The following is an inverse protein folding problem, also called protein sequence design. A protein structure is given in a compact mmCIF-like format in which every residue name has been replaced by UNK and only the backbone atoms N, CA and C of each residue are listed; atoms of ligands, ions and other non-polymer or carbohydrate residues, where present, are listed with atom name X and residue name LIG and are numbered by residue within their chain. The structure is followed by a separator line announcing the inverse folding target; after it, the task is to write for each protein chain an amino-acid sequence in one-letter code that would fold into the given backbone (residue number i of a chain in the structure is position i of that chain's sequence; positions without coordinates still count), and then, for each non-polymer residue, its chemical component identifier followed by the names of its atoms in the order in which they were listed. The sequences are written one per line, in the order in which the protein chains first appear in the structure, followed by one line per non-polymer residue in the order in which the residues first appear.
data_IF_137126905753
#
_entry.id   IF_137126905753
#
_cell.length_a   1.000
_cell.length_b   1.000
_cell.length_c   1.000
_cell.angle_alpha   90.00
_cell.angle_beta   90.00
_cell.angle_gamma   90.00
#
_symmetry.space_group_name_H-M   'P 1'
#
loop_
_entity.id
_entity.type
_entity.pdbx_description
1 polymer ?
#
# COMPACT_ATOMS: atom_id res chain seq x y z
N UNK A 1 -21.89 -8.95 24.90
CA UNK A 1 -22.04 -8.26 23.75
C UNK A 1 -21.51 -6.85 23.80
N UNK A 2 -20.87 -6.34 24.27
CA UNK A 2 -19.76 -5.09 24.85
C UNK A 2 -18.56 -5.33 24.56
N UNK A 3 -17.95 -6.38 23.96
CA UNK A 3 -16.31 -6.48 23.27
C UNK A 3 -16.21 -6.54 21.49
N UNK A 4 -17.48 -6.40 21.12
CA UNK A 4 -17.33 -5.88 19.40
C UNK A 4 -17.21 -4.77 19.12
N UNK A 5 -17.98 -3.58 20.02
CA UNK A 5 -17.91 -2.34 19.83
C UNK A 5 -16.26 -1.49 20.56
N UNK A 6 -15.86 -1.88 20.91
CA UNK A 6 -14.42 -1.57 21.66
C UNK A 6 -13.56 -1.88 20.29
N UNK A 7 -13.27 -3.19 20.28
CA UNK A 7 -12.39 -3.76 18.75
C UNK A 7 -12.75 -3.19 17.70
N UNK A 8 -13.45 -2.51 17.29
CA UNK A 8 -13.71 -1.80 15.98
C UNK A 8 -12.98 -0.22 15.94
N UNK A 9 -13.29 0.17 16.95
CA UNK A 9 -12.62 1.86 17.24
C UNK A 9 -11.43 2.27 16.67
N UNK A 10 -10.53 1.11 17.63
CA UNK A 10 -8.93 1.16 16.73
C UNK A 10 -8.97 0.94 15.10
N UNK A 11 -9.52 0.41 14.56
CA UNK A 11 -8.86 -0.51 13.32
C UNK A 11 -8.56 1.23 12.36
N UNK A 12 -10.09 1.79 12.34
CA UNK A 12 -9.94 2.52 11.02
C UNK A 12 -8.80 3.88 11.42
N UNK A 13 -8.80 4.59 13.06
CA UNK A 13 -7.82 5.34 13.40
C UNK A 13 -6.28 4.94 12.78
N UNK A 14 -5.92 3.54 12.96
CA UNK A 14 -4.96 3.03 13.22
C UNK A 14 -4.50 3.29 11.66
N UNK A 15 -5.60 3.10 10.94
CA UNK A 15 -5.24 2.70 9.05
C UNK A 15 -5.37 4.28 8.23
N UNK A 16 -5.75 4.65 9.24
CA UNK A 16 -5.81 6.84 8.46
C UNK A 16 -3.90 6.89 9.33
N UNK A 17 -3.80 6.48 10.32
CA UNK A 17 -2.42 6.89 10.92
C UNK A 17 -1.30 6.08 10.06
N UNK A 18 -1.63 4.92 9.64
CA UNK A 18 -0.65 4.05 9.21
C UNK A 18 -0.44 4.80 7.53
N UNK A 19 -1.88 5.07 7.39
CA UNK A 19 -2.01 5.90 5.50
C UNK A 19 -0.75 7.20 5.42
N UNK A 20 -1.13 8.00 6.45
CA UNK A 20 -0.72 9.51 6.45
C UNK A 20 1.03 9.41 6.38
N UNK A 21 1.33 8.24 7.74
CA UNK A 21 2.73 8.32 7.77
C UNK A 21 3.37 7.57 6.95
N UNK A 22 2.81 6.44 5.94
CA UNK A 22 3.70 5.77 4.91
C UNK A 22 3.54 6.94 3.77
N UNK A 23 2.33 7.51 3.59
CA UNK A 23 2.56 8.30 2.34
C UNK A 23 3.45 9.38 2.50
N UNK A 24 3.40 9.72 3.54
CA UNK A 24 4.75 11.08 3.78
C UNK A 24 5.82 10.47 3.61
N UNK A 25 6.30 9.61 4.61
CA UNK A 25 7.58 8.89 4.74
C UNK A 25 8.16 8.22 3.31
N UNK A 26 6.93 7.75 2.14
CA UNK A 26 7.66 7.27 1.49
C UNK A 26 8.06 8.41 0.15
N UNK A 27 6.96 9.64 0.36
CA UNK A 27 7.20 11.05 -0.48
C UNK A 27 7.98 11.93 -0.17
N UNK A 28 8.78 11.97 1.24
CA UNK A 28 9.78 12.59 1.57
C UNK A 28 11.04 12.13 1.14
N UNK A 29 11.47 10.77 1.36
CA UNK A 29 12.06 9.82 0.09
C UNK A 29 12.34 10.23 -1.32
N UNK A 30 11.44 9.66 -1.84
CA UNK A 30 11.52 9.19 -3.00
C UNK A 30 11.10 10.76 -4.32
N UNK A 31 10.48 12.15 -3.57
CA UNK A 31 10.07 13.43 -4.46
C UNK A 31 11.46 14.07 -4.12
N UNK A 32 12.64 14.26 -3.33
CA UNK A 32 13.66 15.07 -3.42
C UNK A 32 14.92 14.13 -4.12
N UNK A 33 14.56 12.86 -4.47
CA UNK A 33 15.26 11.82 -5.40
C UNK A 33 14.88 12.31 -6.81
N UNK A 34 13.95 11.80 -6.90
CA UNK A 34 13.53 12.28 -8.33
C UNK A 34 13.93 13.45 -8.57
N UNK A 35 13.40 14.60 -7.83
CA UNK A 35 13.98 16.09 -8.28
C UNK A 35 15.33 16.67 -8.68
N UNK A 36 16.56 15.62 -7.99
CA UNK A 36 17.63 15.55 -8.22
C UNK A 36 17.73 15.13 -9.60
N UNK A 37 17.61 13.79 -9.90
CA UNK A 37 18.27 12.90 -10.59
C UNK A 37 17.82 12.54 -11.82
N UNK A 38 16.43 13.44 -11.69
CA UNK A 38 15.24 13.69 -12.72
C UNK A 38 13.88 12.34 -13.15
N UNK A 39 13.00 12.90 -13.52
CA UNK A 39 11.76 11.84 -13.77
C UNK A 39 12.13 10.06 -13.70
N UNK A 40 13.16 10.09 -14.71
CA UNK A 40 13.52 8.69 -14.75
C UNK A 40 14.11 7.67 -14.04
N UNK A 41 14.47 8.62 -13.25
CA UNK A 41 15.29 7.88 -11.80
C UNK A 41 14.05 7.13 -11.08
N UNK A 42 12.82 7.57 -11.32
CA UNK A 42 11.81 7.15 -10.41
C UNK A 42 11.97 5.17 -10.55
N UNK A 43 12.71 4.63 -11.89
CA UNK A 43 13.03 3.04 -11.85
C UNK A 43 13.72 2.63 -10.92
N UNK A 44 14.69 3.34 -10.41
CA UNK A 44 16.07 3.07 -9.56
C UNK A 44 15.12 2.30 -8.40
N UNK A 45 13.99 3.03 -8.23
CA UNK A 45 13.32 2.02 -6.80
C UNK A 45 12.49 0.55 -7.32
N UNK A 46 12.44 0.59 -8.42
CA UNK A 46 11.91 -0.99 -9.16
C UNK A 46 12.81 -1.97 -9.43
N UNK A 47 14.01 -1.28 -10.24
CA UNK A 47 15.24 -2.36 -10.83
C UNK A 47 16.69 -1.56 -10.91
N UNK A 48 16.60 -0.61 -10.26
CA UNK A 48 18.46 -0.07 -10.03
C UNK A 48 19.32 -0.97 -8.88
N UNK A 49 20.22 -0.40 -7.96
CA UNK A 49 21.09 -1.11 -7.42
C UNK A 49 20.95 -2.16 -5.82
N UNK A 50 19.14 -1.73 -5.83
CA UNK A 50 18.85 -2.59 -4.45
C UNK A 50 19.01 -4.01 -4.86
N UNK A 51 19.42 -4.48 -5.98
CA UNK A 51 19.65 -6.14 -6.60
C UNK A 51 20.76 -6.27 -6.33
N UNK A 52 21.75 -5.65 -6.14
CA UNK A 52 23.32 -5.93 -6.57
C UNK A 52 24.02 -6.40 -5.12
N UNK A 53 23.21 -6.45 -3.83
CA UNK A 53 23.49 -6.79 -2.51
C UNK A 53 22.34 -8.16 -2.32
N UNK A 54 22.67 -8.93 -1.40
CA UNK A 54 22.31 -10.43 -0.88
C UNK A 54 21.03 -9.62 -0.05
N UNK A 55 21.49 -8.97 0.82
CA UNK A 55 20.00 -8.65 1.74
C UNK A 55 19.58 -7.55 1.09
N UNK A 56 19.50 -6.82 -0.36
CA UNK A 56 18.39 -6.50 -0.85
C UNK A 56 17.66 -6.85 -2.04
N UNK A 57 18.23 -7.73 -2.65
CA UNK A 57 17.47 -8.92 -3.41
C UNK A 57 16.79 -9.58 -2.66
N UNK A 58 17.25 -10.20 -1.36
CA UNK A 58 15.78 -10.79 -0.35
C UNK A 58 14.91 -9.94 0.11
N UNK A 59 14.54 -8.22 0.31
CA UNK A 59 14.19 -7.45 0.55
C UNK A 59 13.15 -7.20 -0.60
N UNK A 60 13.43 -7.00 -1.70
CA UNK A 60 12.70 -7.25 -3.04
C UNK A 60 12.05 -8.38 -3.38
N UNK A 61 12.50 -9.74 -3.30
CA UNK A 61 12.00 -10.48 -3.56
C UNK A 61 10.60 -10.84 -2.09
N UNK A 62 10.89 -10.25 -1.25
CA UNK A 62 9.66 -10.82 -0.21
C UNK A 62 8.68 -9.72 -0.57
N UNK A 63 8.98 -8.28 -0.57
CA UNK A 63 8.42 -7.42 -0.95
C UNK A 63 7.56 -7.33 -2.73
N UNK A 64 8.21 -8.29 -3.75
CA UNK A 64 6.80 -8.81 -4.46
C UNK A 64 6.26 -9.85 -4.34
N UNK A 65 6.49 -10.63 -3.25
CA UNK A 65 5.16 -11.91 -2.71
C UNK A 65 4.50 -11.08 -1.50
N UNK A 66 4.58 -9.87 -0.79
CA UNK A 66 3.80 -9.37 -0.25
C UNK A 66 2.64 -8.46 -1.45
N UNK A 67 3.54 -7.95 -2.76
CA UNK A 67 2.52 -7.20 -3.59
C UNK A 67 1.24 -8.05 -4.12
N UNK A 68 2.05 -9.12 -4.24
CA UNK A 68 1.48 -10.14 -5.27
C UNK A 68 0.40 -10.52 -4.80
N UNK A 69 0.29 -11.32 -3.05
CA UNK A 69 -0.45 -11.92 -2.22
C UNK A 69 -1.42 -11.02 -1.96
N UNK A 70 -1.29 -9.72 -1.71
CA UNK A 70 -1.95 -8.49 -1.35
C UNK A 70 -3.07 -8.11 -2.35
N UNK A 71 -2.67 -7.94 -4.14
CA UNK A 71 -3.03 -7.61 -4.88
C UNK A 71 -4.37 -8.95 -5.20
N UNK A 72 -4.10 -9.94 -5.44
CA UNK A 72 -4.57 -11.10 -5.58
C UNK A 72 -5.87 -11.17 -4.41
N UNK A 73 -5.68 -11.36 -3.49
CA UNK A 73 -6.11 -11.38 -2.51
C UNK A 73 -7.46 -9.56 -2.26
N UNK A 74 -6.82 -8.73 -2.30
CA UNK A 74 -7.66 -7.41 -2.88
C UNK A 74 -8.22 -7.67 -4.06
N UNK A 75 -8.22 -8.17 -5.00
CA UNK A 75 -9.15 -8.05 -6.08
C UNK A 75 -10.34 -8.71 -6.05
N UNK A 76 -10.34 -10.36 -5.14
CA UNK A 76 -11.31 -11.11 -5.20
C UNK A 76 -11.95 -10.50 -4.15
N UNK A 77 -11.46 -9.84 -3.33
CA UNK A 77 -12.91 -9.21 -1.99
C UNK A 77 -13.15 -7.89 -2.52
N UNK A 78 -12.30 -7.01 -3.36
CA UNK A 78 -13.17 -5.70 -4.19
C UNK A 78 -15.00 -6.50 -5.07
N UNK A 79 -14.30 -7.10 -5.83
CA UNK A 79 -15.20 -8.03 -6.29
C UNK A 79 -16.34 -8.36 -5.98
N UNK A 80 -16.46 -9.23 -4.48
CA UNK A 80 -17.33 -9.87 -3.57
C UNK A 80 -18.35 -8.46 -3.25
N UNK A 81 -17.26 -7.25 -2.87
CA UNK A 81 -18.31 -5.98 -2.16
C UNK A 81 -18.30 -4.91 -3.39
N UNK A 82 -18.06 -5.39 -4.45
CA UNK A 82 -18.17 -4.48 -5.33
C UNK A 82 -17.99 -2.86 -5.27
N UNK A 83 -16.29 -3.06 -4.99
CA UNK A 83 -15.76 -2.11 -4.78
C UNK A 83 -14.00 -2.13 -5.81
N UNK A 84 -14.25 -2.76 -7.13
CA UNK A 84 -12.99 -3.04 -8.12
C UNK A 84 -12.15 -1.80 -8.07
N UNK A 85 -12.99 -0.39 -8.41
CA UNK A 85 -12.33 0.75 -8.36
C UNK A 85 -11.02 1.44 -7.41
N UNK A 86 -12.29 0.99 -6.43
CA UNK A 86 -10.57 1.14 -5.00
C UNK A 86 -9.80 0.14 -5.11
N UNK A 87 -9.92 -0.77 -5.36
CA UNK A 87 -8.83 -1.84 -5.89
C UNK A 87 -7.65 -1.40 -6.79
N UNK A 88 -8.46 -0.39 -7.90
CA UNK A 88 -7.57 0.10 -9.11
C UNK A 88 -6.93 1.00 -8.37
N UNK A 89 -7.41 1.86 -7.88
CA UNK A 89 -7.15 3.07 -6.89
C UNK A 89 -5.70 2.59 -6.40
N UNK A 90 -5.46 1.47 -5.15
CA UNK A 90 -4.77 1.11 -4.44
C UNK A 90 -3.43 0.16 -4.59
N UNK A 91 -3.74 0.01 -6.53
CA UNK A 91 -2.96 -0.35 -7.55
C UNK A 91 -1.62 0.29 -8.16
N UNK A 92 -3.10 1.31 -8.23
CA UNK A 92 -2.02 2.50 -8.61
C UNK A 92 -1.10 3.02 -7.87
N UNK A 93 -1.47 2.90 -6.48
CA UNK A 93 -0.86 3.62 -5.45
C UNK A 93 0.50 2.89 -5.41
N UNK A 94 0.27 1.12 -5.23
CA UNK A 94 1.27 0.60 -5.57
C UNK A 94 2.86 0.84 -5.80
N UNK A 95 2.43 1.43 -7.32
CA UNK A 95 3.25 1.87 -8.11
C UNK A 95 3.67 3.32 -8.20
N UNK A 96 3.08 3.83 -8.04
CA UNK A 96 3.46 5.71 -7.50
C UNK A 96 3.96 6.32 -6.60
N UNK A 97 3.73 5.77 -5.27
CA UNK A 97 3.73 6.26 -4.11
C UNK A 97 4.63 4.84 -3.07
N UNK A 98 4.22 3.53 -2.98
CA UNK A 98 4.61 2.12 -2.50
C UNK A 98 3.34 1.36 -2.14
N UNK A 99 3.95 0.21 -1.75
CA UNK A 99 2.79 -0.62 -1.24
C UNK A 99 1.94 -0.79 0.43
N UNK A 100 3.23 0.44 0.92
CA UNK A 100 3.03 0.41 2.20
C UNK A 100 1.83 1.79 2.35
N UNK A 101 1.46 2.49 1.38
CA UNK A 101 0.35 3.55 1.61
C UNK A 101 -0.75 2.68 0.79
N UNK A 102 -0.33 2.10 0.05
CA UNK A 102 -1.52 0.80 -0.62
C UNK A 102 -2.05 0.08 -0.07
N UNK A 103 -1.93 -0.55 0.62
CA UNK A 103 -2.34 -1.51 1.67
C UNK A 103 -3.78 -0.86 2.47
N UNK A 104 -3.15 0.19 3.70
CA UNK A 104 -4.11 1.04 4.64
C UNK A 104 -5.09 1.54 3.87
N UNK A 105 -4.81 1.79 2.92
CA UNK A 105 -5.57 2.75 1.82
C UNK A 105 -6.99 1.85 1.21
N UNK A 106 -6.66 0.52 1.05
CA UNK A 106 -7.48 -0.16 0.57
C UNK A 106 -8.53 -1.15 1.44
N UNK A 107 -7.75 -1.23 2.77
CA UNK A 107 -8.42 -1.71 3.64
C UNK A 107 -9.24 -0.75 4.28
N UNK A 108 -8.72 0.44 4.44
CA UNK A 108 -9.96 1.65 4.61
C UNK A 108 -11.27 2.03 3.77
N UNK A 109 -10.85 1.58 2.56
CA UNK A 109 -12.28 1.83 1.46
C UNK A 109 -12.74 0.39 1.69
N UNK A 110 -12.23 -0.74 2.10
CA UNK A 110 -13.22 -1.80 2.22
C UNK A 110 -13.94 -1.78 3.16
N UNK A 111 -13.42 -1.25 4.70
CA UNK A 111 -14.16 -1.06 5.73
C UNK A 111 -15.15 -0.23 5.42
N UNK A 112 -15.09 0.98 4.75
CA UNK A 112 -16.16 1.82 4.80
C UNK A 112 -17.37 1.38 3.95
N UNK A 113 -17.31 0.24 3.10
CA UNK A 113 -18.34 -0.31 2.46
C UNK A 113 -18.72 -1.47 3.02
N UNK A 114 -17.96 -2.45 3.86
CA UNK A 114 -18.32 -3.39 4.36
C UNK A 114 -20.13 -3.25 5.64
N UNK A 115 -19.26 -1.62 5.97
CA UNK A 115 -19.82 -1.18 7.54
C UNK A 115 -21.52 -1.03 7.03
N UNK A 116 -21.59 -0.68 5.50
CA UNK A 116 -22.58 -0.26 4.62
C UNK A 116 -23.65 -1.14 4.73
N UNK A 117 -23.49 -2.37 4.26
CA UNK A 117 -24.18 -3.68 3.87
C UNK A 117 -24.45 -4.71 5.13
#
# INVERSE_FOLDING_TARGET
MSDSLTDQSWRRPTLIATLIAAFITQNSIALPYVRRNGPKSALDFFVGDIYKTVPGRFAMVDLIFVVIGFHVWALAEARRLGIVRWWAASFVLTFSVGIATAIPFFLLARDFTAERR
#
